data_IF_046791197609
#
_entry.id   IF_046791197609
#
_cell.length_a   1.000
_cell.length_b   1.000
_cell.length_c   1.000
_cell.angle_alpha   90.00
_cell.angle_beta   90.00
_cell.angle_gamma   90.00
#
_symmetry.space_group_name_H-M   'P 1'
#
loop_
_entity.id
_entity.type
_entity.pdbx_description
1 polymer ?
#
# COMPACT_ATOMS: atom_id res chain seq x y z
N UNK A 1 -18.02 -31.48 6.91
CA UNK A 1 -16.75 -31.99 6.63
C UNK A 1 -15.18 -31.21 6.73
N UNK A 2 -14.67 -31.31 8.13
CA UNK A 2 -13.48 -30.86 8.23
C UNK A 2 -12.81 -30.51 6.97
N UNK A 3 -12.19 -29.44 7.04
CA UNK A 3 -10.97 -28.74 5.75
C UNK A 3 -9.69 -28.38 6.67
N UNK A 4 -8.89 -29.01 5.70
CA UNK A 4 -7.26 -28.86 5.74
C UNK A 4 -6.72 -28.51 4.41
N UNK A 5 -5.74 -27.24 4.62
CA UNK A 5 -5.31 -26.68 3.80
C UNK A 5 -3.46 -26.93 3.99
N UNK A 6 -3.29 -27.80 3.06
CA UNK A 6 -1.45 -27.87 2.83
C UNK A 6 -0.60 -26.65 2.03
N UNK A 7 0.06 -25.58 2.64
CA UNK A 7 0.99 -24.86 1.55
C UNK A 7 2.29 -25.67 1.69
N UNK A 8 2.62 -25.31 0.12
CA UNK A 8 3.99 -25.94 -0.21
C UNK A 8 5.00 -24.90 -0.14
N UNK A 9 5.79 -24.67 0.81
CA UNK A 9 6.99 -23.88 0.92
C UNK A 9 8.41 -23.87 0.67
N UNK A 10 8.44 -25.13 0.54
CA UNK A 10 9.71 -25.97 1.23
C UNK A 10 10.90 -25.65 -0.24
N UNK A 11 10.31 -25.50 -1.18
CA UNK A 11 11.34 -25.00 -2.49
C UNK A 11 12.35 -24.17 -2.31
N UNK A 12 13.32 -24.32 -3.26
CA UNK A 12 14.60 -23.45 -2.81
C UNK A 12 14.69 -21.98 -4.17
N UNK A 13 13.88 -22.28 -4.51
CA UNK A 13 13.08 -20.91 -5.72
C UNK A 13 14.62 -20.75 -6.77
N UNK A 14 15.52 -21.37 -7.13
CA UNK A 14 16.56 -20.75 -8.21
C UNK A 14 16.34 -19.85 -9.11
N UNK A 15 15.39 -20.25 -9.67
CA UNK A 15 14.98 -19.72 -10.95
C UNK A 15 14.41 -18.10 -10.91
N UNK A 16 14.46 -17.68 -9.58
CA UNK A 16 14.18 -16.60 -9.53
C UNK A 16 15.32 -15.48 -9.31
N UNK A 17 16.57 -16.19 -8.87
CA UNK A 17 17.91 -15.61 -8.10
C UNK A 17 17.92 -14.86 -7.78
N UNK A 18 16.97 -14.77 -6.42
CA UNK A 18 17.24 -13.89 -5.31
C UNK A 18 18.45 -13.98 -4.34
N UNK A 19 19.24 -15.29 -4.55
CA UNK A 19 20.24 -16.38 -3.82
C UNK A 19 19.70 -16.55 -2.67
N UNK A 20 18.04 -16.59 -1.93
CA UNK A 20 17.54 -17.08 -1.02
C UNK A 20 16.61 -17.62 -1.28
N UNK A 21 15.36 -17.90 -0.32
CA UNK A 21 14.20 -18.82 -1.34
C UNK A 21 13.24 -17.26 -1.77
N UNK A 22 12.67 -17.43 -2.57
CA UNK A 22 11.62 -16.13 -3.02
C UNK A 22 10.78 -15.90 -2.20
N UNK A 23 9.96 -17.14 -1.74
CA UNK A 23 8.79 -16.96 -0.76
C UNK A 23 9.51 -16.16 0.34
N UNK A 24 10.83 -15.44 0.78
CA UNK A 24 10.73 -14.88 1.58
C UNK A 24 11.26 -13.13 1.23
N UNK A 25 11.21 -13.18 0.19
CA UNK A 25 11.45 -11.73 -0.79
C UNK A 25 9.74 -11.07 -0.95
N UNK A 26 10.39 -9.85 -0.60
CA UNK A 26 9.09 -8.58 -0.54
C UNK A 26 8.63 -8.39 -1.99
N UNK A 27 7.15 -8.63 -1.21
CA UNK A 27 5.94 -8.04 -2.56
C UNK A 27 5.01 -7.58 -1.49
N UNK A 28 4.35 -6.36 -2.21
CA UNK A 28 3.85 -5.53 -1.13
C UNK A 28 4.00 -5.06 0.14
N UNK A 29 5.74 -4.63 0.72
CA UNK A 29 5.67 -4.86 1.98
C UNK A 29 5.94 -6.02 2.63
N UNK A 30 5.92 -7.00 2.15
CA UNK A 30 5.64 -8.41 3.00
C UNK A 30 6.48 -9.56 2.47
N UNK A 31 6.65 -10.50 3.35
CA UNK A 31 6.73 -11.46 2.68
C UNK A 31 6.12 -11.97 1.36
N UNK A 32 6.73 -12.40 0.02
CA UNK A 32 5.43 -13.29 -0.76
C UNK A 32 4.82 -14.32 -0.22
N UNK A 33 5.38 -15.18 0.43
CA UNK A 33 4.34 -16.03 1.50
C UNK A 33 3.53 -15.83 2.24
N UNK A 34 3.91 -14.59 3.21
CA UNK A 34 2.74 -14.20 4.41
C UNK A 34 1.06 -13.97 3.71
N UNK A 35 1.58 -13.34 2.15
CA UNK A 35 0.09 -13.23 1.54
C UNK A 35 -0.64 -14.16 0.97
N UNK A 36 0.25 -15.17 0.57
CA UNK A 36 -0.71 -16.71 0.31
C UNK A 36 -1.36 -17.02 2.12
N UNK A 37 -0.69 -16.99 2.83
CA UNK A 37 -1.05 -17.53 4.40
C UNK A 37 -2.08 -16.97 4.95
N UNK A 38 -1.96 -15.32 4.47
CA UNK A 38 -3.22 -14.83 4.75
C UNK A 38 -4.28 -14.90 4.23
N UNK A 39 -4.54 -15.42 2.78
CA UNK A 39 -5.80 -15.52 2.14
C UNK A 39 -6.27 -17.06 2.32
N UNK A 40 -5.40 -17.79 3.34
CA UNK A 40 -6.13 -19.30 3.81
C UNK A 40 -6.34 -18.74 5.54
N UNK A 41 -6.90 -17.81 6.27
CA UNK A 41 -7.17 -17.49 7.08
C UNK A 41 -8.67 -16.88 6.82
N UNK A 42 -9.13 -17.61 6.93
CA UNK A 42 -10.33 -17.59 6.61
C UNK A 42 -11.43 -18.90 7.60
N UNK A 43 -12.65 -18.64 7.72
CA UNK A 43 -13.62 -19.97 8.29
C UNK A 43 -13.87 -21.29 8.02
N UNK A 44 -13.96 -21.47 6.66
CA UNK A 44 -14.22 -22.55 5.68
C UNK A 44 -12.83 -23.38 6.00
N UNK A 45 -11.80 -22.94 6.31
CA UNK A 45 -10.28 -23.74 6.41
C UNK A 45 -10.20 -23.93 7.46
N UNK A 46 -10.55 -25.26 8.39
CA UNK A 46 -10.05 -25.62 9.81
C UNK A 46 -8.69 -25.90 10.23
N UNK A 47 -7.58 -25.98 9.50
CA UNK A 47 -6.58 -26.74 9.85
C UNK A 47 -5.12 -25.69 8.61
N UNK A 48 -4.16 -25.74 8.77
CA UNK A 48 -3.09 -25.23 7.65
C UNK A 48 -2.11 -25.37 8.27
N UNK A 49 -1.80 -26.38 7.46
CA UNK A 49 0.16 -27.26 7.68
C UNK A 49 0.92 -26.48 6.67
N UNK A 50 2.02 -26.09 6.40
CA UNK A 50 3.10 -25.53 6.01
C UNK A 50 4.06 -25.60 6.11
N UNK A 51 4.69 -26.47 4.70
CA UNK A 51 6.20 -27.11 4.76
C UNK A 51 7.18 -26.29 4.35
N UNK A 52 8.36 -26.73 4.79
CA UNK A 52 9.38 -25.63 4.78
C UNK A 52 10.82 -26.45 4.39
N UNK A 53 11.93 -25.50 3.87
CA UNK A 53 12.89 -25.77 3.97
C UNK A 53 13.84 -25.46 5.41
N UNK A 54 14.41 -27.21 5.89
CA UNK A 54 15.38 -26.52 6.91
C UNK A 54 15.98 -25.34 7.50
N UNK A 55 16.25 -24.77 5.95
CA UNK A 55 16.98 -23.56 5.82
C UNK A 55 16.06 -22.12 6.26
N UNK A 56 15.08 -21.99 6.07
CA UNK A 56 13.90 -21.35 6.25
C UNK A 56 12.99 -21.33 6.96
N UNK A 57 13.00 -22.88 7.42
CA UNK A 57 12.34 -23.02 9.27
C UNK A 57 12.00 -22.16 10.26
N UNK A 58 12.70 -21.37 9.95
CA UNK A 58 12.78 -20.05 11.18
C UNK A 58 11.94 -19.02 10.90
N UNK A 59 12.61 -18.65 9.90
CA UNK A 59 11.80 -17.54 9.17
C UNK A 59 9.80 -17.65 8.62
N UNK A 60 9.79 -19.22 8.33
CA UNK A 60 8.25 -19.38 7.86
C UNK A 60 7.32 -19.68 9.06
N UNK A 61 8.50 -20.45 10.17
CA UNK A 61 7.69 -20.92 11.59
C UNK A 61 7.14 -19.47 12.37
N UNK A 62 8.06 -18.33 11.95
CA UNK A 62 7.95 -17.28 12.54
C UNK A 62 6.33 -16.30 11.71
N UNK A 63 6.25 -16.34 10.46
CA UNK A 63 4.90 -16.13 9.80
C UNK A 63 4.07 -17.01 10.42
N UNK A 64 4.32 -18.18 10.45
CA UNK A 64 2.96 -18.90 10.67
C UNK A 64 2.33 -19.04 11.80
N UNK A 65 2.78 -18.80 13.02
CA UNK A 65 2.43 -18.45 14.33
C UNK A 65 1.61 -17.37 14.83
N UNK A 66 1.24 -16.57 14.16
CA UNK A 66 0.01 -15.17 14.74
C UNK A 66 -1.04 -16.10 14.12
N UNK A 67 -1.09 -17.21 12.73
CA UNK A 67 -1.79 -17.40 12.34
C UNK A 67 -2.64 -18.70 13.06
N UNK A 68 -1.62 -18.96 13.97
CA UNK A 68 -1.74 -20.66 14.15
C UNK A 68 -1.52 -21.72 13.39
N UNK A 69 -1.19 -21.47 12.39
CA UNK A 69 -0.59 -22.59 11.54
C UNK A 69 0.81 -23.77 12.26
N UNK A 70 0.15 -24.93 11.47
CA UNK A 70 1.36 -26.00 12.45
C UNK A 70 2.78 -25.77 10.78
N UNK A 71 4.16 -25.41 11.16
CA UNK A 71 4.96 -25.74 10.66
C UNK A 71 5.99 -26.58 10.46
N UNK A 72 6.02 -27.26 8.97
CA UNK A 72 6.67 -28.63 9.19
C UNK A 72 8.27 -28.69 7.97
N UNK A 73 8.87 -29.58 8.30
CA UNK A 73 10.15 -29.59 7.43
C UNK A 73 9.68 -30.60 6.34
N UNK A 74 9.80 -30.12 5.35
CA UNK A 74 9.27 -30.51 4.06
C UNK A 74 10.60 -31.82 3.28
N UNK A 75 10.42 -32.06 2.36
CA UNK A 75 11.40 -33.19 1.44
C UNK A 75 11.84 -32.84 0.82
N UNK A 76 13.04 -33.50 -0.36
CA UNK A 76 13.64 -32.73 -0.68
C UNK A 76 12.91 -32.24 -2.81
N UNK A 77 12.12 -32.91 -2.57
CA UNK A 77 10.90 -32.73 -3.81
C UNK A 77 9.75 -31.93 -3.03
N UNK A 78 8.75 -31.34 -4.16
CA UNK A 78 7.49 -30.94 -3.59
C UNK A 78 6.38 -31.54 -3.37
N UNK A 79 6.46 -33.48 -4.05
CA UNK A 79 5.58 -34.41 -3.37
C UNK A 79 6.09 -35.05 -2.30
N UNK A 80 7.30 -35.26 -1.62
CA UNK A 80 8.00 -35.90 -0.84
C UNK A 80 7.69 -34.55 0.56
N UNK A 81 7.56 -32.91 0.45
CA UNK A 81 6.67 -32.02 1.24
C UNK A 81 5.45 -32.56 1.25
N UNK A 82 4.50 -32.77 0.76
CA UNK A 82 3.01 -32.89 0.62
C UNK A 82 2.80 -34.35 1.31
N UNK A 83 3.83 -35.74 1.23
CA UNK A 83 3.15 -36.85 1.47
C UNK A 83 3.36 -36.37 3.26
N UNK A 84 4.50 -36.28 3.38
CA UNK A 84 4.49 -35.62 5.02
C UNK A 84 3.98 -34.74 5.68
N UNK A 85 3.26 -33.76 5.19
CA UNK A 85 2.14 -33.29 5.07
C UNK A 85 0.70 -34.20 5.95
N UNK A 86 0.48 -34.76 4.53
CA UNK A 86 -0.99 -35.39 4.64
C UNK A 86 -0.61 -36.55 5.32
N UNK A 87 0.11 -37.39 6.21
CA UNK A 87 0.59 -38.04 7.44
C UNK A 87 0.26 -37.24 8.25
N UNK A 88 -0.05 -35.80 8.51
CA UNK A 88 -0.29 -34.70 9.90
C UNK A 88 -1.92 -34.32 9.70
N UNK A 89 -2.27 -34.12 8.20
CA UNK A 89 -3.69 -33.43 8.10
C UNK A 89 -5.07 -34.47 8.94
N UNK A 90 -5.54 -33.56 9.25
CA UNK A 90 -6.91 -34.31 9.88
C UNK A 90 -7.99 -33.92 9.22
N UNK A 91 -8.17 -32.78 7.93
CA UNK A 91 -9.54 -32.88 7.26
C UNK A 91 -10.23 -34.09 6.50
N UNK A 92 -11.42 -34.41 6.29
CA UNK A 92 -12.38 -35.17 5.55
C UNK A 92 -11.69 -34.23 3.94
N UNK A 93 -11.49 -32.96 3.86
CA UNK A 93 -10.96 -32.20 2.41
C UNK A 93 -9.38 -32.16 2.58
N UNK A 94 -8.76 -32.03 2.13
CA UNK A 94 -7.77 -31.68 1.52
C UNK A 94 -7.01 -30.85 0.38
N UNK A 95 -6.89 -29.64 0.86
CA UNK A 95 -6.43 -28.14 -0.16
C UNK A 95 -4.95 -27.92 -0.14
N UNK A 96 -4.14 -28.52 -1.31
CA UNK A 96 -2.81 -28.51 -1.52
C UNK A 96 -2.60 -27.13 -2.50
N UNK A 97 -1.82 -26.39 -2.00
CA UNK A 97 -1.60 -24.97 -2.34
C UNK A 97 -0.11 -24.89 -2.35
N UNK A 98 0.13 -24.02 -3.68
CA UNK A 98 1.79 -23.53 -3.79
C UNK A 98 1.89 -21.71 -3.02
N UNK A 99 2.99 -21.81 -2.47
CA UNK A 99 2.95 -20.79 -1.36
C UNK A 99 3.71 -19.88 -2.33
N UNK A 100 3.89 -19.84 -3.30
CA UNK A 100 4.50 -18.77 -4.34
C UNK A 100 3.12 -18.28 -5.64
N UNK A 101 1.61 -18.79 -5.09
CA UNK A 101 0.44 -18.49 -5.54
C UNK A 101 0.08 -17.31 -4.64
N UNK A 102 0.00 -16.30 -4.42
CA UNK A 102 0.61 -15.16 -3.08
C UNK A 102 -1.37 -14.38 -3.53
N UNK A 103 -1.93 -14.61 -5.25
CA UNK A 103 -2.78 -13.74 -5.58
C UNK A 103 -3.81 -14.68 -5.52
N UNK A 104 -4.35 -15.88 -4.50
CA UNK A 104 -5.34 -16.49 -4.45
C UNK A 104 -6.40 -15.47 -3.75
N UNK A 105 -8.00 -15.55 -3.83
CA UNK A 105 -9.10 -15.16 -2.94
C UNK A 105 -9.56 -16.32 -2.94
N UNK A 106 -9.96 -15.52 -1.50
CA UNK A 106 -11.02 -16.32 -0.44
C UNK A 106 -12.34 -17.19 -1.66
N UNK A 107 -12.58 -16.68 -2.90
CA UNK A 107 -13.63 -17.17 -3.50
C UNK A 107 -13.13 -18.43 -4.20
N UNK A 108 -11.83 -18.49 -4.76
CA UNK A 108 -11.39 -19.20 -5.26
C UNK A 108 -11.35 -20.41 -4.87
N UNK A 109 -10.55 -19.94 -3.11
CA UNK A 109 -10.53 -21.19 -2.13
C UNK A 109 -12.06 -22.15 -1.59
N UNK A 110 -13.10 -21.38 -1.56
CA UNK A 110 -14.17 -21.38 -1.46
C UNK A 110 -14.85 -22.16 -2.80
N UNK A 111 -14.51 -22.22 -4.11
CA UNK A 111 -14.94 -22.56 -5.09
C UNK A 111 -14.46 -23.85 -5.14
N UNK A 112 -13.24 -24.81 -4.92
CA UNK A 112 -11.90 -25.82 -4.54
C UNK A 112 -12.89 -26.59 -3.50
N UNK A 113 -13.30 -25.98 -2.48
CA UNK A 113 -14.00 -26.81 -1.43
C UNK A 113 -15.07 -27.05 -1.98
N UNK A 114 -16.03 -26.15 -2.63
CA UNK A 114 -17.22 -27.21 -2.92
C UNK A 114 -17.17 -27.60 -4.59
N UNK A 115 -16.46 -27.86 -5.38
CA UNK A 115 -16.04 -28.83 -6.31
C UNK A 115 -15.54 -30.11 -5.59
N UNK A 116 -14.92 -30.04 -4.44
CA UNK A 116 -14.48 -31.22 -3.78
C UNK A 116 -15.48 -31.83 -3.35
N UNK A 117 -16.33 -31.47 -2.97
CA UNK A 117 -17.45 -31.90 -2.08
C UNK A 117 -18.58 -32.06 -2.99
N UNK A 118 -18.48 -31.70 -4.30
CA UNK A 118 -19.03 -32.70 -5.14
C UNK A 118 -18.72 -33.83 -6.17
N UNK A 119 -17.09 -33.10 -6.51
CA UNK A 119 -16.80 -34.46 -7.35
C UNK A 119 -15.94 -34.92 -6.84
N UNK A 120 -15.15 -35.00 -5.22
CA UNK A 120 -14.19 -35.92 -4.96
C UNK A 120 -13.03 -35.36 -5.10
N UNK A 121 -12.98 -34.70 -6.09
CA UNK A 121 -11.57 -33.73 -6.24
C UNK A 121 -11.82 -32.45 -7.12
N UNK A 122 -10.62 -31.55 -7.36
CA UNK A 122 -11.14 -30.08 -7.81
C UNK A 122 -9.33 -29.54 -8.22
N UNK A 123 -9.41 -29.26 -9.34
CA UNK A 123 -8.41 -28.64 -9.69
C UNK A 123 -8.32 -26.89 -10.29
N UNK A 124 -7.84 -26.57 -9.67
CA UNK A 124 -8.04 -24.90 -10.29
C UNK A 124 -7.54 -24.54 -11.11
N UNK A 125 -8.26 -24.49 -12.82
CA UNK A 125 -7.63 -23.96 -13.70
C UNK A 125 -8.34 -22.81 -14.73
N UNK A 126 -7.51 -22.79 -15.65
CA UNK A 126 -7.69 -20.99 -16.46
C UNK A 126 -7.93 -21.40 -17.55
N UNK A 127 -8.70 -21.59 -18.92
CA UNK A 127 -8.75 -21.91 -20.28
C UNK A 127 -7.52 -20.73 -20.77
N UNK A 128 -6.90 -21.25 -21.69
CA UNK A 128 -5.27 -20.68 -22.40
C UNK A 128 -6.03 -19.99 -23.19
N UNK A 129 -5.01 -18.63 -23.62
CA UNK A 129 -5.43 -17.67 -24.71
C UNK A 129 -4.31 -17.88 -25.62
N UNK A 130 -2.94 -18.64 -25.49
CA UNK A 130 -2.06 -18.91 -26.82
C UNK A 130 -2.58 -20.22 -27.28
N UNK A 131 -2.05 -19.94 -28.65
CA UNK A 131 -2.10 -21.14 -29.14
C UNK A 131 -0.53 -21.72 -28.44
N UNK A 132 -1.22 -23.40 -27.71
CA UNK A 132 -0.16 -24.80 -27.00
C UNK A 132 0.25 -25.10 -28.12
N UNK A 133 1.51 -26.02 -27.90
CA UNK A 133 2.23 -27.01 -28.75
C UNK A 133 3.13 -28.23 -27.97
N UNK A 134 2.68 -29.36 -28.16
CA UNK A 134 3.70 -30.25 -28.15
C UNK A 134 5.18 -29.94 -29.26
N UNK A 135 6.14 -30.00 -28.15
CA UNK A 135 7.52 -29.91 -28.96
C UNK A 135 8.33 -31.16 -28.64
N UNK A 136 8.80 -31.53 -29.47
CA UNK A 136 10.54 -32.83 -29.20
C UNK A 136 11.28 -32.48 -30.55
N UNK A 137 12.73 -31.89 -29.81
CA UNK A 137 14.12 -31.77 -30.38
C UNK A 137 13.93 -30.28 -31.38
N UNK A 138 13.03 -29.65 -30.79
CA UNK A 138 12.58 -27.70 -31.35
C UNK A 138 11.43 -28.13 -32.87
N UNK A 139 10.91 -29.13 -32.87
CA UNK A 139 10.42 -29.17 -33.65
C UNK A 139 8.72 -28.91 -32.87
N UNK A 140 7.54 -28.25 -33.33
CA UNK A 140 5.70 -28.69 -32.99
C UNK A 140 5.59 -29.82 -33.43
N UNK A 141 5.40 -30.80 -32.81
CA UNK A 141 4.39 -32.22 -32.50
C UNK A 141 2.91 -32.15 -32.63
N UNK A 142 2.77 -31.64 -32.49
CA UNK A 142 1.16 -31.65 -31.60
C UNK A 142 0.64 -30.37 -31.42
N UNK A 143 -0.63 -29.77 -31.77
CA UNK A 143 -1.20 -28.46 -31.64
C UNK A 143 -2.87 -28.53 -31.33
N UNK A 144 -2.82 -28.70 -29.90
CA UNK A 144 -4.08 -29.23 -28.99
C UNK A 144 -5.30 -28.23 -29.74
N UNK A 145 -6.72 -28.77 -29.63
CA UNK A 145 -7.54 -27.52 -29.55
C UNK A 145 -7.57 -26.94 -28.37
N UNK A 146 -7.71 -25.46 -28.70
CA UNK A 146 -7.82 -24.50 -27.72
C UNK A 146 -8.82 -24.71 -26.24
N UNK A 147 -9.95 -24.81 -26.78
CA UNK A 147 -10.77 -25.07 -25.62
C UNK A 147 -10.68 -26.05 -25.34
N UNK A 148 -9.73 -27.20 -25.70
CA UNK A 148 -9.35 -28.46 -24.29
C UNK A 148 -8.28 -28.51 -23.90
N UNK A 149 -7.86 -27.06 -23.72
CA UNK A 149 -6.36 -27.21 -23.33
C UNK A 149 -6.63 -25.56 -21.89
N UNK A 150 -6.09 -26.33 -20.52
CA UNK A 150 -6.77 -25.49 -19.63
C UNK A 150 -5.08 -25.34 -18.60
N UNK A 151 -4.58 -24.17 -18.17
CA UNK A 151 -3.53 -23.73 -17.05
C UNK A 151 -3.66 -24.31 -15.95
N UNK A 152 -3.44 -25.14 -15.45
CA UNK A 152 -3.45 -25.77 -14.03
C UNK A 152 -2.98 -24.23 -13.20
N UNK A 153 -3.51 -24.68 -12.02
CA UNK A 153 -3.47 -23.87 -10.93
C UNK A 153 -3.22 -24.47 -9.91
N UNK A 154 -2.60 -23.86 -8.27
CA UNK A 154 -3.33 -24.25 -7.32
C UNK A 154 -4.28 -23.39 -6.44
N UNK A 155 -4.97 -23.54 -5.49
CA UNK A 155 -5.50 -24.84 -4.64
C UNK A 155 -6.02 -25.90 -5.71
N UNK A 156 -5.50 -26.98 -5.53
CA UNK A 156 -5.87 -28.18 -6.08
C UNK A 156 -6.69 -28.68 -4.52
N UNK A 157 -8.04 -29.47 -4.84
CA UNK A 157 -8.60 -30.09 -3.11
C UNK A 157 -9.28 -31.41 -3.84
N UNK A 158 -9.03 -32.54 -2.77
CA UNK A 158 -9.01 -33.83 -2.85
C UNK A 158 -9.71 -34.06 -1.76
N UNK A 159 -10.88 -35.26 -1.54
CA UNK A 159 -11.31 -36.39 -0.28
C UNK A 159 -9.64 -36.80 0.42
N UNK A 160 -9.76 -36.27 1.42
CA UNK A 160 -8.30 -36.83 2.74
C UNK A 160 -8.30 -38.40 2.29
N UNK A 161 -9.32 -39.76 2.22
CA UNK A 161 -9.04 -40.31 1.88
C UNK A 161 -8.62 -41.07 0.61
N UNK A 162 -8.81 -40.30 -0.43
CA UNK A 162 -8.64 -40.65 -2.23
C UNK A 162 -6.93 -39.96 -2.27
N UNK A 163 -6.63 -39.23 -1.97
CA UNK A 163 -5.52 -38.54 -1.76
C UNK A 163 -4.02 -38.74 -1.03
N UNK A 164 -4.73 -39.44 -0.04
CA UNK A 164 -3.50 -40.02 1.08
C UNK A 164 -3.35 -41.49 0.61
N UNK A 165 -4.69 -42.22 -0.45
CA UNK A 165 -4.28 -43.51 -0.53
C UNK A 165 -3.35 -42.93 -1.80
N UNK A 166 -3.67 -42.18 -2.51
CA UNK A 166 -2.72 -42.09 -3.97
C UNK A 166 -1.50 -41.89 -3.67
N UNK A 167 -0.92 -41.28 -2.69
CA UNK A 167 0.03 -40.86 -2.21
C UNK A 167 0.81 -41.96 -1.35
N UNK A 168 0.50 -42.78 -1.40
CA UNK A 168 0.62 -44.45 -0.47
C UNK A 168 1.12 -45.13 -1.79
N UNK A 169 0.39 -45.14 -3.19
CA UNK A 169 0.45 -46.22 -3.88
C UNK A 169 1.89 -45.50 -4.81
N UNK A 170 1.76 -44.39 -4.68
CA UNK A 170 2.76 -43.16 -5.91
C UNK A 170 4.38 -43.58 -5.12
N UNK A 171 4.29 -44.37 -3.80
CA UNK A 171 5.75 -44.28 -3.03
C UNK A 171 6.87 -44.83 -3.66
N UNK A 172 6.85 -45.13 -4.93
CA UNK A 172 8.32 -45.60 -5.57
C UNK A 172 8.35 -45.69 -7.32
N UNK A 173 7.04 -45.38 -8.09
CA UNK A 173 6.63 -45.75 -9.21
C UNK A 173 7.69 -45.29 -10.22
N UNK A 174 8.47 -44.44 -10.03
CA UNK A 174 9.78 -43.50 -10.69
C UNK A 174 9.30 -42.33 -11.64
N UNK A 175 7.74 -42.15 -11.26
CA UNK A 175 6.94 -41.21 -12.11
C UNK A 175 7.58 -39.82 -11.80
N UNK A 176 7.82 -39.25 -11.84
CA UNK A 176 7.94 -37.78 -12.02
C UNK A 176 6.73 -37.04 -11.98
N UNK A 177 6.42 -36.65 -10.40
CA UNK A 177 5.04 -35.81 -10.50
C UNK A 177 5.09 -34.18 -10.31
N UNK A 178 4.59 -33.42 -11.25
CA UNK A 178 4.98 -32.25 -10.87
C UNK A 178 4.17 -31.37 -10.69
N UNK A 179 2.46 -32.15 -10.00
CA UNK A 179 1.13 -31.38 -9.18
C UNK A 179 0.61 -32.76 -8.67
N UNK A 180 -0.63 -32.32 -7.67
CA UNK A 180 -1.19 -33.40 -7.12
C UNK A 180 -2.48 -33.76 -7.55
N UNK A 181 -2.81 -33.04 -8.72
CA UNK A 181 -3.91 -34.14 -9.70
C UNK A 181 -2.87 -35.02 -10.82
N UNK A 182 -1.64 -34.81 -11.06
CA UNK A 182 -1.32 -36.08 -11.71
C UNK A 182 -1.27 -37.05 -10.40
N UNK A 183 -0.71 -36.77 -9.51
CA UNK A 183 -0.37 -38.21 -8.66
C UNK A 183 -2.03 -38.67 -8.73
N UNK A 184 -3.07 -37.98 -8.18
CA UNK A 184 -4.32 -38.49 -7.90
C UNK A 184 -5.15 -38.85 -9.45
N UNK A 185 -4.78 -38.80 -10.62
CA UNK A 185 -5.03 -39.03 -11.92
C UNK A 185 -4.61 -40.52 -12.14
N UNK A 186 -3.93 -40.75 -12.15
CA UNK A 186 -2.74 -42.16 -11.90
C UNK A 186 -3.40 -43.45 -10.81
N UNK A 187 -3.96 -43.19 -9.77
CA UNK A 187 -4.36 -43.81 -8.60
C UNK A 187 -5.42 -44.02 -8.31
N UNK A 188 -6.52 -43.04 -8.63
CA UNK A 188 -7.81 -42.80 -7.93
C UNK A 188 -8.66 -42.47 -8.95
N UNK A 189 -8.36 -41.55 -10.15
CA UNK A 189 -9.37 -41.21 -11.12
C UNK A 189 -9.26 -39.75 -11.77
N UNK A 190 -9.69 -39.47 -12.77
CA UNK A 190 -9.39 -37.99 -13.64
C UNK A 190 -10.07 -36.96 -12.55
N UNK A 191 -9.23 -36.02 -12.38
CA UNK A 191 -10.12 -35.02 -11.23
C UNK A 191 -10.28 -33.96 -12.14
N UNK A 192 -11.58 -33.43 -11.28
CA UNK A 192 -12.45 -32.40 -12.22
C UNK A 192 -12.12 -30.71 -11.55
N UNK A 193 -12.13 -30.14 -12.72
CA UNK A 193 -11.82 -28.70 -12.97
C UNK A 193 -12.46 -27.67 -12.58
N UNK A 194 -12.12 -26.91 -12.13
CA UNK A 194 -12.81 -25.20 -11.70
C UNK A 194 -12.41 -24.42 -11.89
N UNK A 195 -13.56 -23.13 -12.26
CA UNK A 195 -12.83 -21.97 -13.22
C UNK A 195 -11.72 -21.40 -11.86
N UNK A 196 -11.02 -21.20 -12.30
CA UNK A 196 -9.61 -20.02 -11.76
C UNK A 196 -9.71 -18.24 -11.84
N UNK A 197 -8.41 -18.07 -11.69
CA UNK A 197 -8.42 -17.01 -12.44
C UNK A 197 -6.90 -16.18 -12.60
N UNK A 198 -6.87 -15.87 -13.44
CA UNK A 198 -5.50 -15.37 -14.32
C UNK A 198 -4.69 -14.72 -13.62
N UNK A 199 -5.27 -13.98 -12.30
CA UNK A 199 -4.39 -13.30 -11.81
C UNK A 199 -3.82 -14.43 -10.92
N UNK A 200 -4.49 -15.58 -10.42
CA UNK A 200 -3.73 -16.48 -9.27
C UNK A 200 -2.45 -17.28 -10.20
N UNK A 201 -1.28 -15.74 -10.77
CA UNK A 201 -0.27 -16.31 -11.04
C UNK A 201 1.19 -17.03 -9.69
N UNK A 202 1.25 -17.66 -10.67
CA UNK A 202 3.16 -18.52 -10.19
C UNK A 202 4.07 -17.62 -9.82
N UNK A 203 4.67 -16.91 -8.91
CA UNK A 203 5.62 -15.97 -8.86
C UNK A 203 7.01 -17.50 -9.22
N UNK A 204 7.44 -17.31 -10.06
CA UNK A 204 8.42 -18.35 -10.66
C UNK A 204 9.95 -17.41 -11.09
N UNK A 205 10.03 -16.35 -12.03
CA UNK A 205 11.10 -15.74 -11.86
C UNK A 205 10.92 -14.33 -11.35
N UNK A 206 11.93 -13.27 -11.08
CA UNK A 206 12.16 -12.41 -10.52
C UNK A 206 10.97 -11.43 -10.91
N UNK A 207 10.45 -11.11 -12.15
CA UNK A 207 10.17 -10.17 -13.12
C UNK A 207 8.16 -10.28 -11.92
N UNK A 208 8.37 -11.51 -12.25
CA UNK A 208 6.38 -11.87 -11.52
C UNK A 208 6.05 -10.81 -9.99
N UNK A 209 7.63 -10.60 -9.73
CA UNK A 209 7.48 -10.24 -7.88
C UNK A 209 7.19 -8.20 -8.36
N UNK A 210 7.48 -7.78 -9.51
CA UNK A 210 7.15 -6.56 -9.68
C UNK A 210 6.46 -6.49 -10.91
N UNK A 211 5.39 -7.00 -11.58
CA UNK A 211 4.37 -6.61 -12.43
C UNK A 211 3.27 -6.01 -12.04
N UNK A 212 2.67 -6.32 -10.63
CA UNK A 212 1.62 -5.91 -10.19
C UNK A 212 1.59 -4.74 -8.88
N UNK A 213 3.10 -4.58 -8.62
CA UNK A 213 3.33 -3.22 -7.30
C UNK A 213 2.45 -2.32 -8.18
N UNK A 214 1.15 -1.83 -6.84
CA UNK A 214 0.85 -0.51 -7.20
C UNK A 214 2.38 0.06 -7.50
N UNK A 215 2.23 0.46 -8.85
CA UNK A 215 2.96 1.91 -8.85
C UNK A 215 3.37 2.54 -7.61
N UNK A 216 4.10 2.62 -6.68
CA UNK A 216 4.26 3.73 -5.47
C UNK A 216 4.49 4.94 -6.64
N UNK A 217 3.32 5.70 -7.24
CA UNK A 217 3.28 6.94 -7.61
C UNK A 217 4.87 7.63 -6.44
N UNK A 218 6.09 7.76 -6.99
CA UNK A 218 6.44 8.66 -6.30
C UNK A 218 5.69 9.83 -6.00
N UNK A 219 5.79 10.67 -4.86
CA UNK A 219 5.45 12.11 -5.05
C UNK A 219 5.97 12.89 -5.44
N UNK A 220 6.19 12.32 -6.83
CA UNK A 220 7.45 12.56 -7.93
C UNK A 220 6.36 14.20 -8.10
N UNK A 221 8.08 15.10 -7.85
CA UNK A 221 7.52 16.68 -8.01
C UNK A 221 6.55 16.72 -7.14
N UNK A 222 6.35 16.38 -6.15
CA UNK A 222 5.44 16.86 -4.94
C UNK A 222 6.72 17.36 -3.60
N UNK A 223 6.91 18.61 -2.85
CA UNK A 223 7.40 19.16 -2.21
C UNK A 223 6.82 19.46 -1.11
N UNK A 224 7.40 19.81 -0.02
CA UNK A 224 6.42 20.11 1.31
C UNK A 224 7.35 21.10 1.39
N UNK A 225 6.33 22.48 2.26
CA UNK A 225 7.30 23.64 2.66
C UNK A 225 6.60 23.78 4.11
N UNK A 226 7.29 24.51 5.12
CA UNK A 226 6.93 24.87 6.72
C UNK A 226 7.00 26.10 6.62
N UNK A 227 6.62 27.18 6.70
CA UNK A 227 6.63 28.69 7.19
C UNK A 227 5.93 29.13 9.19
N UNK A 228 6.47 30.04 9.21
CA UNK A 228 6.12 30.62 10.82
C UNK A 228 6.04 31.67 10.86
N UNK A 229 5.77 32.75 11.21
CA UNK A 229 5.56 34.06 11.35
C UNK A 229 5.18 34.59 12.81
N UNK A 230 5.31 35.50 13.13
CA UNK A 230 4.84 35.82 14.53
C UNK A 230 5.09 37.49 15.09
N UNK A 231 3.78 37.97 15.17
CA UNK A 231 3.73 39.69 15.16
C UNK A 231 3.70 39.95 16.65
N UNK A 232 4.21 40.83 17.23
CA UNK A 232 3.60 41.35 18.36
C UNK A 232 2.80 42.07 18.44
N UNK A 233 1.51 42.19 19.65
CA UNK A 233 0.23 43.49 19.34
C UNK A 233 0.92 44.63 19.68
N UNK A 234 0.21 45.70 19.64
CA UNK A 234 1.13 47.40 19.86
C UNK A 234 0.61 47.94 19.25
N UNK A 235 0.26 47.31 17.70
CA UNK A 235 -0.25 48.50 16.64
C UNK A 235 -1.62 49.70 17.23
N UNK A 236 -1.36 50.82 16.50
CA UNK A 236 -2.78 51.93 17.21
C UNK A 236 -4.07 51.66 16.36
N UNK A 237 -4.21 50.35 15.86
CA UNK A 237 -5.26 50.45 15.06
C UNK A 237 -5.80 49.18 15.57
N UNK A 238 -7.86 49.08 16.06
CA UNK A 238 -8.56 48.43 16.40
C UNK A 238 -8.98 47.13 15.56
N UNK A 239 -7.95 46.55 14.87
CA UNK A 239 -8.52 45.13 14.45
C UNK A 239 -6.60 44.50 13.76
N UNK A 240 -6.77 43.17 13.66
CA UNK A 240 -5.60 42.32 12.76
C UNK A 240 -6.70 42.16 11.56
N UNK A 241 -5.41 42.11 10.57
CA UNK A 241 -5.77 41.32 9.46
C UNK A 241 -5.35 40.02 9.15
N UNK A 242 -5.45 39.09 9.00
CA UNK A 242 -5.27 37.30 9.07
C UNK A 242 -6.31 36.97 7.70
N UNK A 243 -4.73 36.21 7.18
CA UNK A 243 -5.68 36.05 5.60
C UNK A 243 -6.49 36.57 4.71
N UNK A 244 -5.77 37.76 5.28
CA UNK A 244 -6.84 38.96 4.30
C UNK A 244 -8.10 39.70 4.88
N UNK A 245 -8.50 38.93 5.90
CA UNK A 245 -9.86 39.34 6.73
C UNK A 245 -9.39 40.25 7.56
N UNK A 246 -10.24 41.45 7.88
CA UNK A 246 -9.94 42.04 8.80
C UNK A 246 -10.84 41.23 10.58
N UNK A 247 -10.62 41.59 11.06
CA UNK A 247 -10.96 41.21 12.61
C UNK A 247 -10.25 41.94 13.61
N UNK A 248 -11.80 42.53 14.26
CA UNK A 248 -12.03 43.53 15.01
C UNK A 248 -11.35 43.30 16.78
N UNK A 249 -10.31 44.12 16.78
CA UNK A 249 -10.05 43.89 18.34
C UNK A 249 -9.17 44.85 19.07
N UNK A 250 -8.67 44.98 20.28
CA UNK A 250 -8.82 45.95 21.20
C UNK A 250 -7.00 46.53 20.57
N UNK A 251 -6.32 45.92 19.75
CA UNK A 251 -4.89 46.29 19.38
C UNK A 251 -4.49 45.71 18.00
N UNK A 252 -3.91 46.28 16.97
CA UNK A 252 -3.26 45.86 16.10
C UNK A 252 -1.63 44.66 16.38
N UNK A 253 -1.50 44.36 15.18
CA UNK A 253 -0.40 43.95 15.22
C UNK A 253 0.94 45.14 14.59
N UNK A 254 2.07 45.14 15.38
CA UNK A 254 3.39 45.84 15.17
C UNK A 254 4.26 45.34 14.07
N UNK A 255 3.46 45.78 12.65
CA UNK A 255 4.30 45.34 11.42
C UNK A 255 4.90 46.79 10.86
N UNK A 256 5.50 46.16 9.46
CA UNK A 256 6.37 46.82 8.21
C UNK A 256 5.06 46.98 7.29
N UNK A 257 4.44 45.80 7.37
CA UNK A 257 3.44 45.67 6.22
C UNK A 257 1.84 45.80 6.96
N UNK A 258 1.24 45.28 6.11
CA UNK A 258 -0.42 45.15 6.90
C UNK A 258 -0.40 44.25 8.14
N UNK A 259 0.82 43.47 8.21
CA UNK A 259 0.46 42.74 9.39
C UNK A 259 0.29 41.24 9.68
N UNK A 260 -0.17 40.99 8.31
CA UNK A 260 -0.68 39.29 8.54
C UNK A 260 0.18 38.59 8.20
N UNK A 261 0.18 38.02 9.36
CA UNK A 261 0.94 37.09 10.33
C UNK A 261 0.91 35.47 9.59
N UNK A 262 -0.83 35.24 8.64
CA UNK A 262 -0.87 34.31 8.17
C UNK A 262 -0.31 34.10 6.62
N UNK A 263 -0.69 35.07 5.92
CA UNK A 263 -0.61 35.69 4.54
C UNK A 263 1.45 35.32 4.41
N UNK A 264 1.79 36.01 5.54
CA UNK A 264 3.35 35.78 6.13
C UNK A 264 3.81 34.11 6.26
N UNK A 265 3.43 33.53 6.82
CA UNK A 265 3.71 32.38 7.17
C UNK A 265 3.58 31.72 5.85
N UNK A 266 2.36 31.26 5.05
CA UNK A 266 2.12 31.25 3.92
C UNK A 266 3.02 31.12 2.68
N UNK A 267 3.50 32.56 2.43
CA UNK A 267 4.89 32.51 1.99
C UNK A 267 5.45 32.16 1.88
N UNK A 268 5.98 32.08 3.22
CA UNK A 268 7.34 31.08 3.67
C UNK A 268 7.57 29.94 3.15
N UNK A 269 6.02 29.01 3.73
CA UNK A 269 5.99 27.67 3.27
C UNK A 269 5.63 27.50 1.54
N UNK A 270 5.76 28.39 1.10
CA UNK A 270 5.79 28.58 -0.24
C UNK A 270 6.90 28.70 -1.16
N UNK A 271 7.59 29.51 -0.85
CA UNK A 271 9.15 29.28 -0.52
C UNK A 271 9.81 28.37 -0.56
N UNK A 272 10.08 27.92 0.93
CA UNK A 272 10.94 26.63 1.51
C UNK A 272 10.82 25.28 0.48
N UNK A 273 8.98 25.18 0.22
CA UNK A 273 8.60 24.30 -1.13
C UNK A 273 9.77 24.40 -1.70
N UNK A 274 9.88 25.30 -2.53
CA UNK A 274 10.44 26.12 -3.75
C UNK A 274 12.06 25.75 -3.81
N UNK A 275 12.61 25.88 -2.74
CA UNK A 275 14.21 25.92 -2.13
C UNK A 275 14.33 27.23 -2.62
N UNK A 276 13.59 28.18 -2.04
CA UNK A 276 13.99 29.88 -2.39
C UNK A 276 14.16 29.59 -1.23
N UNK A 277 14.95 31.62 -1.27
CA UNK A 277 15.04 32.26 0.34
C UNK A 277 14.03 32.70 1.27
N UNK A 278 13.66 33.09 2.08
CA UNK A 278 12.31 33.09 2.95
C UNK A 278 12.25 34.71 2.37
N UNK A 279 10.90 35.03 2.95
CA UNK A 279 10.02 36.65 2.92
C UNK A 279 11.26 37.87 2.65
N UNK A 280 11.69 37.75 4.13
CA UNK A 280 12.82 38.63 4.63
C UNK A 280 13.60 39.49 3.56
N UNK A 281 14.49 37.95 2.49
CA UNK A 281 15.25 38.23 1.31
C UNK A 281 14.62 38.58 0.28
N UNK A 282 13.37 38.78 -0.01
CA UNK A 282 12.66 39.14 -0.99
C UNK A 282 11.75 40.62 -1.01
N UNK A 283 11.04 40.78 0.63
CA UNK A 283 10.54 41.70 1.00
C UNK A 283 11.30 42.17 1.78
N UNK A 284 12.43 43.27 2.01
CA UNK A 284 13.18 43.07 3.40
C UNK A 284 12.30 44.62 3.96
N UNK A 285 12.26 44.57 5.19
CA UNK A 285 11.52 45.41 6.27
C UNK A 285 12.23 46.92 6.42
N UNK A 286 13.65 47.24 5.81
CA UNK A 286 14.57 48.06 5.51
C UNK A 286 14.41 48.69 4.10
N UNK A 287 13.44 48.29 3.30
CA UNK A 287 13.27 49.00 1.95
C UNK A 287 11.66 50.01 2.09
N UNK A 288 11.71 50.97 1.84
CA UNK A 288 10.66 51.61 2.06
C UNK A 288 9.15 51.40 1.07
N UNK A 289 9.60 50.62 0.44
CA UNK A 289 8.49 50.31 -1.46
C UNK A 289 7.58 49.03 -0.36
N UNK A 290 7.87 48.53 0.43
CA UNK A 290 7.04 47.93 1.58
C UNK A 290 6.03 47.83 2.41
N UNK A 291 6.62 49.33 3.16
CA UNK A 291 5.99 49.53 4.11
C UNK A 291 4.67 50.09 3.97
N UNK A 292 3.38 49.45 4.41
CA UNK A 292 2.42 49.61 4.57
C UNK A 292 1.80 48.52 3.45
N UNK A 293 2.51 47.86 3.19
CA UNK A 293 2.58 46.72 1.54
C UNK A 293 1.02 45.79 2.13
N UNK A 294 -0.02 45.43 0.62
CA UNK A 294 -0.53 44.42 1.24
C UNK A 294 -0.04 43.26 1.04
N UNK A 295 -0.52 42.16 1.36
CA UNK A 295 0.25 40.80 2.31
C UNK A 295 -0.49 40.09 1.36
N UNK A 296 -1.75 40.44 0.69
CA UNK A 296 -2.33 39.55 -0.37
C UNK A 296 -1.50 39.94 -1.60
N UNK A 297 -1.07 40.97 -2.31
CA UNK A 297 -0.78 41.31 -3.02
C UNK A 297 0.71 40.57 -3.25
N UNK A 298 1.65 40.68 -1.94
CA UNK A 298 2.98 40.06 -1.70
C UNK A 298 2.81 38.49 -2.21
N UNK A 299 2.10 37.73 -1.59
CA UNK A 299 1.15 36.42 -1.46
C UNK A 299 1.10 35.61 -3.53
N UNK A 300 0.57 36.77 -3.83
CA UNK A 300 0.76 37.04 -5.51
C UNK A 300 1.94 36.80 -6.10
N UNK A 301 2.40 37.43 -5.91
CA UNK A 301 4.08 37.40 -6.21
C UNK A 301 4.94 36.01 -5.89
N UNK A 302 4.99 35.54 -4.67
CA UNK A 302 5.54 34.40 -4.06
C UNK A 302 4.77 33.02 -4.73
N UNK A 303 3.10 33.39 -5.01
CA UNK A 303 2.93 32.25 -6.25
C UNK A 303 3.57 32.41 -7.35
N UNK A 304 3.67 33.47 -8.44
CA UNK A 304 3.79 33.75 -9.36
C UNK A 304 5.50 33.16 -9.54
N UNK A 305 6.36 33.69 -8.37
CA UNK A 305 7.66 32.56 -8.08
C UNK A 305 8.04 31.19 -8.24
N UNK A 306 7.18 30.85 -7.24
CA UNK A 306 6.98 29.18 -7.61
C UNK A 306 6.26 28.75 -8.60
N UNK A 307 5.17 29.62 -9.57
CA UNK A 307 5.01 28.76 -10.87
C UNK A 307 6.30 29.36 -11.86
N UNK A 308 7.34 29.91 -11.81
CA UNK A 308 8.24 30.24 -12.58
C UNK A 308 9.16 29.15 -12.01
N UNK A 309 9.67 28.90 -10.90
CA UNK A 309 9.82 27.49 -10.47
C UNK A 309 9.58 26.47 -10.84
N UNK A 310 8.34 26.11 -11.65
CA UNK A 310 7.41 24.82 -12.50
C UNK A 310 7.03 24.34 -11.45
N UNK A 311 6.54 25.45 -10.32
CA UNK A 311 5.67 24.45 -8.55
C UNK A 311 4.21 25.26 -8.89
N UNK A 312 3.15 24.65 -8.38
CA UNK A 312 1.93 24.86 -7.42
C UNK A 312 1.65 24.22 -6.63
N UNK A 313 0.60 25.15 -5.62
CA UNK A 313 0.41 24.41 -4.55
C UNK A 313 -1.08 23.67 -5.00
N UNK A 314 -0.89 22.58 -3.68
CA UNK A 314 -2.23 21.54 -3.92
C UNK A 314 -2.86 21.79 -2.74
N UNK A 315 -2.25 22.03 -1.37
CA UNK A 315 -3.03 22.07 -0.43
C UNK A 315 -2.15 23.09 0.62
N UNK A 316 -3.05 23.86 1.45
CA UNK A 316 -2.80 25.00 2.40
C UNK A 316 -2.77 24.51 3.61
N UNK A 317 -2.26 23.96 5.05
CA UNK A 317 -2.83 24.53 6.43
C UNK A 317 -1.86 24.93 6.80
N UNK A 318 -2.83 25.78 7.82
CA UNK A 318 -2.40 26.92 8.69
C UNK A 318 -3.02 26.66 10.07
N UNK A 319 -2.06 26.57 11.35
CA UNK A 319 -2.47 26.63 12.66
C UNK A 319 -2.77 28.74 12.85
N UNK A 320 -3.54 29.19 13.63
CA UNK A 320 -2.98 30.41 14.34
C UNK A 320 -3.48 29.80 15.40
N UNK A 321 -2.05 30.62 16.57
CA UNK A 321 -1.95 30.85 18.22
C UNK A 321 -2.39 32.01 18.36
N UNK A 322 -3.32 32.08 19.29
CA UNK A 322 -3.68 33.42 19.54
C UNK A 322 -4.70 33.63 20.83
N UNK A 323 -4.76 34.19 21.89
CA UNK A 323 -5.11 34.33 22.76
C UNK A 323 -6.72 35.10 22.94
N UNK A 324 -6.37 36.04 21.57
CA UNK A 324 -6.96 37.26 21.52
C UNK A 324 -6.92 37.65 19.99
N UNK A 325 -7.68 38.07 18.89
CA UNK A 325 -9.18 37.87 19.16
C UNK A 325 -9.93 36.41 19.27
N UNK A 326 -11.12 36.27 19.26
CA UNK A 326 -11.74 34.94 18.98
C UNK A 326 -11.88 34.89 17.49
N UNK A 327 -10.64 33.90 16.74
CA UNK A 327 -10.82 33.86 15.33
C UNK A 327 -11.85 32.64 14.80
N UNK A 328 -12.73 31.44 15.36
CA UNK A 328 -13.72 30.52 15.27
C UNK A 328 -14.87 31.49 14.64
N UNK A 329 -15.43 32.26 14.46
CA UNK A 329 -16.04 32.82 13.61
C UNK A 329 -15.66 33.69 12.26
N UNK A 330 -14.34 33.62 12.35
CA UNK A 330 -13.70 34.24 10.59
C UNK A 330 -13.27 33.08 9.81
N UNK A 331 -12.95 31.65 10.50
CA UNK A 331 -12.67 30.82 9.96
C UNK A 331 -12.67 30.13 8.82
N UNK A 332 -13.83 30.38 8.34
CA UNK A 332 -14.56 29.86 6.88
C UNK A 332 -13.81 31.05 5.79
N UNK A 333 -14.16 32.69 6.01
CA UNK A 333 -13.82 33.37 5.29
C UNK A 333 -12.43 33.45 5.62
N UNK A 334 -11.64 33.45 6.21
CA UNK A 334 -10.10 33.54 6.04
C UNK A 334 -10.09 32.19 5.55
N UNK A 335 -10.06 30.87 4.95
CA UNK A 335 -9.85 30.07 4.32
C UNK A 335 -10.49 30.40 2.83
N UNK A 336 -11.45 30.83 2.69
CA UNK A 336 -11.86 31.03 1.30
C UNK A 336 -11.17 32.13 1.07
N UNK A 337 -10.45 33.44 1.66
CA UNK A 337 -9.91 34.39 1.46
C UNK A 337 -8.63 33.75 0.76
N UNK A 338 -8.03 32.84 1.57
CA UNK A 338 -6.86 32.44 0.97
C UNK A 338 -6.67 31.40 -0.13
N UNK A 339 -7.62 30.64 -0.07
CA UNK A 339 -7.76 29.92 -1.49
C UNK A 339 -8.04 30.50 -2.66
N UNK A 340 -9.13 32.08 -2.51
CA UNK A 340 -8.73 32.48 -3.51
C UNK A 340 -7.71 33.30 -3.91
N UNK A 341 -6.76 33.32 -2.84
CA UNK A 341 -5.57 34.60 -3.25
C UNK A 341 -4.27 33.51 -3.58
N UNK A 342 -4.33 31.69 -3.44
CA UNK A 342 -3.54 31.08 -4.03
C UNK A 342 -4.06 30.27 -5.20
N UNK A 343 -5.12 30.64 -5.64
CA UNK A 343 -5.77 29.81 -6.75
C UNK A 343 -6.01 28.51 -6.31
N UNK A 344 -6.72 28.25 -5.21
CA UNK A 344 -6.96 26.77 -4.85
C UNK A 344 -8.48 26.75 -4.84
N UNK A 345 -9.38 25.78 -5.23
CA UNK A 345 -10.55 25.76 -4.16
C UNK A 345 -10.51 25.66 -3.04
N UNK A 346 -11.49 25.89 -1.82
CA UNK A 346 -11.69 25.79 -0.49
C UNK A 346 -11.29 24.97 -0.33
N UNK A 347 -11.87 23.55 -0.16
CA UNK A 347 -11.90 22.18 0.55
C UNK A 347 -10.24 21.78 0.47
N UNK A 348 -9.48 22.84 -0.31
CA UNK A 348 -7.67 22.69 -0.51
C UNK A 348 -6.94 23.45 0.60
N UNK A 349 -8.07 24.30 1.48
CA UNK A 349 -7.35 25.41 2.49
C UNK A 349 -7.81 24.74 3.39
N UNK A 350 -6.92 24.55 4.56
CA UNK A 350 -7.53 24.64 5.93
C UNK A 350 -6.78 25.59 6.76
N UNK A 351 -7.89 26.02 8.21
CA UNK A 351 -7.17 26.55 8.97
C UNK A 351 -7.61 26.54 10.51
N UNK A 352 -7.09 26.37 11.43
CA UNK A 352 -7.05 25.80 13.03
C UNK A 352 -6.56 26.94 13.43
N UNK A 353 -7.79 27.44 15.28
CA UNK A 353 -7.36 28.34 15.72
C UNK A 353 -6.75 27.51 17.03
N UNK A 354 -5.74 27.95 17.98
CA UNK A 354 -6.18 27.69 19.24
C UNK A 354 -5.06 28.80 20.40
N UNK A 355 -5.62 28.94 22.00
CA UNK A 355 -5.34 29.40 22.63
C UNK A 355 -3.76 28.78 22.99
N UNK A 356 -2.55 29.59 23.90
CA UNK A 356 -1.89 28.94 24.26
C UNK A 356 -2.40 28.89 25.78
N UNK A 357 -3.34 28.82 26.50
CA UNK A 357 -3.70 28.38 27.74
C UNK A 357 -3.35 29.50 28.38
N UNK A 358 -3.33 30.51 28.51
CA UNK A 358 -2.46 31.93 29.16
C UNK A 358 -1.32 31.44 29.26
N UNK A 359 -0.28 30.33 28.91
CA UNK A 359 1.44 30.26 29.10
C UNK A 359 2.10 31.01 27.60
N UNK A 360 2.81 31.31 27.92
CA UNK A 360 4.03 32.14 27.01
C UNK A 360 3.14 33.44 26.72
N UNK A 361 4.36 34.18 25.72
CA UNK A 361 4.38 35.53 25.16
C UNK A 361 2.45 35.52 24.36
N UNK A 362 2.42 34.47 23.77
CA UNK A 362 0.81 34.30 22.93
C UNK A 362 -0.03 34.37 23.88
N UNK A 363 -0.02 33.59 25.20
CA UNK A 363 -1.25 33.58 26.12
C UNK A 363 -0.87 34.65 27.19
N UNK A 364 -0.20 35.22 27.30
CA UNK A 364 -0.36 36.64 27.65
C UNK A 364 -0.85 37.49 26.89
N UNK A 365 -0.93 37.63 25.78
CA UNK A 365 -1.93 38.10 24.87
C UNK A 365 -1.21 39.08 24.12
N UNK A 366 0.27 39.06 23.80
CA UNK A 366 1.32 39.75 23.58
C UNK A 366 1.96 39.65 22.27
N UNK A 367 1.26 38.63 21.61
CA UNK A 367 1.36 38.62 20.00
C UNK A 367 0.44 37.19 19.52
N UNK A 368 0.58 37.36 18.18
CA UNK A 368 -0.02 36.17 17.51
C UNK A 368 1.01 35.23 16.79
N UNK A 369 0.82 33.79 16.35
CA UNK A 369 1.46 33.22 15.85
C UNK A 369 1.07 32.56 14.76
N UNK A 370 1.58 31.88 13.69
CA UNK A 370 1.04 31.07 12.52
C UNK A 370 1.73 30.28 12.35
N UNK A 371 1.46 29.45 11.74
CA UNK A 371 2.25 27.89 11.41
C UNK A 371 1.39 27.76 10.37
N UNK A 372 2.14 27.59 9.14
CA UNK A 372 1.83 27.02 7.73
C UNK A 372 2.34 26.14 7.02
N UNK A 373 2.04 24.59 6.77
CA UNK A 373 2.29 23.92 6.14
C UNK A 373 1.31 23.58 4.02
N UNK A 374 2.45 23.73 3.56
CA UNK A 374 1.70 24.02 1.55
C UNK A 374 2.92 22.77 1.30
N UNK A 375 1.76 21.93 0.84
CA UNK A 375 2.20 20.56 -0.52
C UNK A 375 2.13 21.31 -1.66
N UNK A 376 3.55 21.33 -2.33
CA UNK A 376 3.03 21.55 -3.73
C UNK A 376 3.82 20.70 -4.67
N UNK A 377 3.15 20.67 -5.87
CA UNK A 377 3.38 19.32 -7.27
C UNK A 377 3.98 20.38 -8.08
N UNK A 378 4.90 19.34 -8.58
CA UNK A 378 5.69 20.15 -10.13
C UNK A 378 4.43 20.51 -11.23
N UNK A 379 4.58 21.19 -11.96
CA UNK A 379 3.64 21.42 -13.11
C UNK A 379 3.72 21.02 -14.72
#
# INVERSE_FOLDING_TARGET
MKVSAIICAAGTGERAGFGKNKLLATLYGAPALYHTLKAFDISEVDEVIVTSSAADYKEIKAMCAPLGYETILGGKTRFAGVKKALEKVSGDIIIIHDGARPFVTKKIICDCIQTTKEYGSAVCATPVTDTMASVYYGVITDVPKRDTVYAVQTPQGFLSADIKKAYEIAADDGIPYTDDSSVYANYIGLPHIFEGDRHNTKLTYREDFTRDAPKVVPADGCRIGIGADTHAFGGLDNFVTLAGVRIECDSSLVAHSDGDVVLHAVMDAILSACGLKDIGHYFPDTDKRYKGADSGKLLKQVTAMAKETGFAPVNISVTVQAEKPKLAPYIDEMAASLAALCGLPADRVAIAAGTSERLGFVGEGLGIVAYASVLMRKI
#
